data_IF_375264029117
#
_entry.id   IF_375264029117
#
_cell.length_a   1.000
_cell.length_b   1.000
_cell.length_c   1.000
_cell.angle_alpha   90.00
_cell.angle_beta   90.00
_cell.angle_gamma   90.00
#
_symmetry.space_group_name_H-M   'P 1'
#
loop_
_entity.id
_entity.type
_entity.pdbx_description
1 polymer ?
#
# COMPACT_ATOMS: atom_id res chain seq x y z
N UNK A 1 -2.04 29.71 8.34
CA UNK A 1 -1.57 30.04 7.05
C UNK A 1 -0.53 29.62 6.09
N UNK A 2 -0.88 29.39 4.86
CA UNK A 2 -0.68 28.61 4.17
C UNK A 2 1.42 28.73 3.60
N UNK A 3 1.17 29.62 3.88
CA UNK A 3 2.82 30.27 3.86
C UNK A 3 3.79 29.41 4.91
N UNK A 4 3.17 29.14 5.86
CA UNK A 4 4.25 28.99 6.99
C UNK A 4 4.40 27.08 6.84
N UNK A 5 3.99 26.71 5.76
CA UNK A 5 3.98 24.77 5.52
C UNK A 5 5.18 25.19 4.70
N UNK A 6 6.31 24.33 5.16
CA UNK A 6 7.43 23.91 4.54
C UNK A 6 7.63 22.47 3.37
N UNK A 7 6.32 21.61 3.40
CA UNK A 7 6.52 20.38 3.90
C UNK A 7 4.88 19.83 3.68
N UNK A 8 4.83 19.51 2.20
CA UNK A 8 3.63 18.08 2.31
C UNK A 8 4.00 16.97 1.84
N UNK A 9 3.61 16.27 3.68
CA UNK A 9 3.79 14.76 3.48
C UNK A 9 2.86 13.70 2.43
N UNK A 10 2.63 13.11 2.12
CA UNK A 10 1.64 11.60 1.40
C UNK A 10 2.33 10.57 1.99
N UNK A 11 1.05 9.44 1.86
CA UNK A 11 1.57 8.27 1.84
C UNK A 11 1.87 7.57 0.71
N UNK A 12 1.93 8.58 -0.48
CA UNK A 12 2.14 7.90 -2.00
C UNK A 12 0.85 7.09 -2.40
N UNK A 13 1.44 6.12 -3.65
CA UNK A 13 0.38 5.83 -4.67
C UNK A 13 1.19 3.86 -4.67
N UNK A 14 0.48 3.49 -6.22
CA UNK A 14 0.95 2.74 -6.84
C UNK A 14 1.92 2.85 -7.62
N UNK A 15 3.63 3.83 -7.45
CA UNK A 15 4.59 3.73 -8.12
C UNK A 15 4.93 2.88 -8.49
N UNK A 16 5.98 2.79 -9.02
CA UNK A 16 7.00 2.05 -9.38
C UNK A 16 8.22 1.34 -7.90
N UNK A 17 8.09 0.17 -8.30
CA UNK A 17 8.53 -0.32 -6.81
C UNK A 17 9.82 0.13 -6.62
N UNK A 18 10.06 0.75 -5.30
CA UNK A 18 11.29 1.27 -3.91
C UNK A 18 11.74 1.01 -3.28
N UNK A 19 12.70 0.75 -2.64
CA UNK A 19 13.25 0.75 -1.09
C UNK A 19 12.05 1.86 -0.15
N UNK A 20 11.84 1.39 1.09
CA UNK A 20 11.18 2.22 2.03
C UNK A 20 11.89 3.44 2.35
N UNK A 21 11.56 4.30 2.13
CA UNK A 21 11.82 5.75 2.41
C UNK A 21 10.81 6.92 2.38
N UNK A 22 11.49 8.02 2.43
CA UNK A 22 10.99 9.49 2.09
C UNK A 22 11.42 10.08 0.61
N UNK A 23 10.90 10.42 -0.09
CA UNK A 23 11.11 10.69 -1.50
C UNK A 23 9.94 11.60 -2.30
N UNK A 24 10.68 12.38 -3.01
CA UNK A 24 10.41 13.85 -3.33
C UNK A 24 9.51 13.60 -4.51
N UNK A 25 8.61 13.56 -4.48
CA UNK A 25 7.09 13.88 -5.69
C UNK A 25 8.05 14.63 -6.91
N UNK A 26 8.36 13.64 -7.43
CA UNK A 26 8.98 14.21 -9.02
C UNK A 26 7.74 13.77 -10.35
N UNK A 27 7.95 14.13 -11.23
CA UNK A 27 6.73 14.46 -12.56
C UNK A 27 6.57 13.05 -13.10
N UNK A 28 7.87 11.92 -12.62
CA UNK A 28 7.84 10.23 -13.26
C UNK A 28 7.12 9.37 -12.55
N UNK A 29 6.88 10.48 -11.05
CA UNK A 29 5.90 9.65 -10.12
C UNK A 29 4.21 9.69 -10.55
N UNK A 30 4.32 11.48 -10.84
CA UNK A 30 3.11 12.19 -10.86
C UNK A 30 2.47 11.41 -12.56
N UNK A 31 3.22 10.99 -12.87
CA UNK A 31 2.94 10.67 -14.78
C UNK A 31 2.51 9.18 -13.78
N UNK A 32 3.19 8.18 -13.39
CA UNK A 32 2.72 6.27 -13.08
C UNK A 32 1.43 7.08 -12.21
N UNK A 33 1.25 7.65 -11.35
CA UNK A 33 0.28 7.82 -10.59
C UNK A 33 -1.17 7.60 -11.13
N UNK A 34 -1.39 8.73 -12.42
CA UNK A 34 -2.19 9.45 -13.65
C UNK A 34 -2.04 8.32 -14.49
N UNK A 35 -1.62 7.82 -15.00
CA UNK A 35 -1.72 6.60 -16.15
C UNK A 35 -1.74 5.13 -14.90
N UNK A 36 -2.22 5.38 -13.76
CA UNK A 36 -2.48 3.66 -13.25
C UNK A 36 -1.18 2.90 -13.87
N UNK A 37 0.00 2.78 -14.10
CA UNK A 37 1.04 1.83 -14.49
C UNK A 37 0.83 0.74 -13.80
N UNK A 38 1.07 0.89 -12.59
CA UNK A 38 1.18 -0.34 -11.65
C UNK A 38 -0.16 -0.75 -11.12
N UNK A 39 -1.26 0.06 -11.49
CA UNK A 39 -2.66 -0.15 -10.84
C UNK A 39 -3.44 0.56 -10.83
N UNK A 40 -4.65 0.72 -10.60
CA UNK A 40 -5.43 1.97 -10.59
C UNK A 40 -6.11 1.61 -9.09
N UNK A 41 -5.61 2.54 -7.81
CA UNK A 41 -6.07 2.19 -6.84
C UNK A 41 -6.47 3.73 -6.04
N UNK A 42 -7.46 3.73 -4.77
CA UNK A 42 -7.55 5.50 -4.39
C UNK A 42 -6.74 5.93 -3.96
N UNK A 43 -5.79 4.84 -3.42
CA UNK A 43 -4.23 6.09 -2.51
C UNK A 43 -3.42 6.43 -3.90
N UNK A 44 -3.69 6.18 -4.81
CA UNK A 44 -2.87 6.72 -6.04
C UNK A 44 -2.64 8.71 -5.86
N UNK A 45 -4.13 8.92 -5.97
CA UNK A 45 -4.59 10.03 -5.68
C UNK A 45 -3.85 10.65 -4.29
N UNK A 46 -3.40 10.28 -3.14
CA UNK A 46 -2.65 11.03 -2.14
C UNK A 46 -1.10 11.73 -2.56
N UNK A 47 -0.28 10.91 -3.90
CA UNK A 47 0.51 11.74 -4.16
C UNK A 47 0.36 12.93 -5.45
N UNK A 48 -0.89 12.72 -5.92
CA UNK A 48 -0.92 13.37 -6.89
C UNK A 48 -1.61 15.43 -5.80
N UNK A 49 -2.78 14.64 -5.38
CA UNK A 49 -3.44 16.03 -4.31
C UNK A 49 -1.89 16.31 -3.34
N UNK A 50 -1.01 15.56 -2.52
CA UNK A 50 0.34 16.39 -1.85
C UNK A 50 1.23 17.29 -3.25
N UNK A 51 0.97 17.08 -4.29
CA UNK A 51 1.80 17.91 -5.26
C UNK A 51 0.95 19.25 -5.31
N UNK A 52 -0.48 18.87 -5.87
CA UNK A 52 -1.25 19.75 -6.36
C UNK A 52 -1.31 20.80 -4.69
N UNK A 53 -1.09 20.40 -4.04
CA UNK A 53 -1.47 21.20 -2.16
C UNK A 53 -0.31 22.10 -2.03
N UNK A 54 0.54 21.11 -2.18
CA UNK A 54 2.08 22.08 -2.47
C UNK A 54 2.30 22.92 -3.30
N UNK A 55 1.74 23.08 -4.52
CA UNK A 55 1.93 23.99 -6.02
C UNK A 55 1.01 25.31 -5.10
N UNK A 56 -0.11 25.16 -4.90
CA UNK A 56 -1.20 26.01 -4.05
C UNK A 56 -0.02 26.91 -2.97
N UNK A 57 0.48 26.09 -1.97
CA UNK A 57 1.25 26.45 -1.15
C UNK A 57 2.66 28.00 -1.37
N UNK A 58 3.16 27.02 -2.36
CA UNK A 58 4.89 27.99 -3.43
C UNK A 58 3.51 29.20 -3.76
N UNK A 59 2.33 29.03 -4.69
CA UNK A 59 1.78 30.46 -5.10
C UNK A 59 1.13 31.45 -3.95
N UNK A 60 0.89 30.90 -2.39
CA UNK A 60 0.70 31.48 -1.53
C UNK A 60 1.93 32.37 -1.29
N UNK A 61 3.33 31.96 -0.88
CA UNK A 61 4.38 32.39 -0.44
C UNK A 61 4.80 33.07 -1.63
N UNK A 62 4.76 32.50 -2.70
CA UNK A 62 5.14 34.18 -3.95
C UNK A 62 4.42 35.22 -3.93
N UNK A 63 3.17 35.05 -3.38
CA UNK A 63 2.34 36.14 -3.46
C UNK A 63 2.66 36.91 -2.31
N UNK A 64 3.62 36.82 -1.31
CA UNK A 64 3.67 37.04 -0.07
C UNK A 64 5.31 38.25 -0.20
N UNK A 65 5.83 37.68 -1.52
CA UNK A 65 7.29 38.11 -1.54
C UNK A 65 7.98 37.01 -1.04
N UNK A 66 7.61 35.62 -0.42
CA UNK A 66 8.71 34.59 0.11
C UNK A 66 9.11 33.70 -1.21
N UNK A 67 9.61 32.61 -0.79
CA UNK A 67 10.82 31.94 -1.84
C UNK A 67 9.55 30.88 -1.93
N UNK A 68 9.46 30.21 -3.53
CA UNK A 68 8.81 28.79 -3.53
C UNK A 68 8.92 27.73 -2.94
N UNK A 69 9.83 27.42 -1.71
CA UNK A 69 10.58 26.61 -1.24
C UNK A 69 9.62 24.67 -0.33
N UNK A 70 7.60 25.28 -0.48
CA UNK A 70 7.60 24.18 -0.41
C UNK A 70 8.06 22.68 -1.29
N UNK A 71 7.91 21.61 -0.68
CA UNK A 71 8.56 20.28 -1.04
C UNK A 71 7.04 19.26 -0.64
N UNK A 72 6.87 18.29 -1.92
CA UNK A 72 5.86 17.16 -1.68
C UNK A 72 6.80 16.04 -1.59
N UNK A 73 6.34 15.29 -0.85
CA UNK A 73 6.84 13.85 -0.29
C UNK A 73 6.22 13.02 -0.49
N UNK A 74 6.52 11.50 -0.86
CA UNK A 74 5.97 10.40 -0.87
C UNK A 74 6.75 9.39 0.75
N UNK A 75 6.14 8.87 1.74
CA UNK A 75 6.84 8.11 2.94
C UNK A 75 6.10 6.94 2.88
N UNK A 76 7.55 6.10 2.70
CA UNK A 76 6.78 4.49 2.96
C UNK A 76 5.86 4.09 2.09
N UNK A 77 5.87 4.15 0.57
CA UNK A 77 4.87 3.69 -0.20
C UNK A 77 4.79 2.01 -0.16
N UNK A 78 3.22 2.51 -0.35
CA UNK A 78 2.29 0.64 -0.89
C UNK A 78 3.38 -0.03 -0.92
N UNK A 79 3.96 -0.26 -2.76
CA UNK A 79 4.43 -0.99 -3.18
C UNK A 79 6.22 -0.80 -2.84
N UNK A 80 6.40 -0.73 -1.64
CA UNK A 80 7.90 -0.53 -1.17
C UNK A 80 8.36 -1.53 -1.61
N UNK A 81 9.66 -2.08 -2.37
CA UNK A 81 10.12 -3.42 -2.08
C UNK A 81 11.57 -3.65 -1.82
N UNK A 82 11.63 -5.10 -0.78
CA UNK A 82 12.66 -4.89 -0.35
C UNK A 82 12.85 -6.49 0.05
N UNK A 83 11.57 -7.62 -0.01
CA UNK A 83 11.24 -8.84 -0.06
C UNK A 83 12.55 -9.58 -0.82
N UNK A 84 13.13 -10.45 0.35
CA UNK A 84 14.46 -11.36 -0.44
C UNK A 84 13.63 -12.00 -1.64
N UNK A 85 14.78 -12.42 -2.19
CA UNK A 85 14.33 -13.92 -4.08
C UNK A 85 13.87 -14.06 -3.63
N UNK A 86 14.04 -14.96 -2.28
CA UNK A 86 13.58 -16.47 -2.36
C UNK A 86 12.01 -16.18 -1.51
N UNK A 87 11.72 -14.68 -1.02
CA UNK A 87 9.58 -14.42 -1.07
C UNK A 87 9.56 -14.24 -1.93
N UNK A 88 9.69 -14.14 -3.26
CA UNK A 88 9.04 -13.15 -4.42
C UNK A 88 8.98 -14.56 -5.21
N UNK A 89 9.00 -15.85 -4.88
CA UNK A 89 8.93 -16.95 -5.19
C UNK A 89 7.06 -17.25 -5.34
N UNK A 90 6.32 -17.42 -6.10
CA UNK A 90 5.04 -18.04 -6.37
C UNK A 90 5.41 -19.39 -6.51
N UNK A 91 4.24 -20.50 -6.97
CA UNK A 91 3.78 -21.09 -7.23
C UNK A 91 4.27 -21.42 -8.68
N UNK A 92 4.68 -20.58 -9.39
CA UNK A 92 4.58 -20.27 -10.74
C UNK A 92 5.32 -19.49 -11.33
N UNK A 93 6.66 -19.98 -12.02
CA UNK A 93 7.34 -18.67 -13.02
C UNK A 93 6.59 -17.29 -13.30
N UNK A 94 5.59 -17.59 -13.90
CA UNK A 94 4.26 -16.60 -14.54
C UNK A 94 3.70 -15.75 -13.72
N UNK A 95 3.99 -16.35 -12.21
CA UNK A 95 2.80 -15.83 -10.91
C UNK A 95 3.79 -15.40 -9.86
N UNK A 96 5.17 -14.63 -9.94
CA UNK A 96 5.64 -13.93 -8.36
C UNK A 96 5.23 -13.63 -7.52
N UNK A 97 5.46 -13.77 -6.37
CA UNK A 97 4.86 -12.84 -5.62
C UNK A 97 5.15 -11.44 -5.53
N UNK A 98 4.46 -10.72 -5.13
CA UNK A 98 4.71 -8.68 -5.01
C UNK A 98 4.81 -8.25 -3.94
N UNK A 99 4.95 -7.19 -3.77
CA UNK A 99 4.78 -6.44 -2.66
C UNK A 99 4.09 -5.53 -2.97
N UNK A 100 2.88 -5.67 -1.65
CA UNK A 100 1.85 -4.35 -1.93
C UNK A 100 1.23 -4.60 -0.10
N UNK A 101 1.92 -3.80 0.41
CA UNK A 101 1.40 -3.65 1.83
C UNK A 101 1.20 -2.47 2.57
N UNK A 102 0.71 -2.14 3.84
CA UNK A 102 0.64 -0.95 4.65
C UNK A 102 1.81 -0.70 5.20
N UNK A 103 3.08 -0.36 4.74
CA UNK A 103 4.58 0.20 4.26
C UNK A 103 4.47 1.21 5.78
N UNK A 104 3.67 1.94 5.54
CA UNK A 104 3.92 3.56 6.64
C UNK A 104 3.24 2.70 7.92
N UNK A 105 2.39 2.60 8.22
CA UNK A 105 1.55 1.93 9.33
C UNK A 105 2.95 0.76 9.99
N UNK A 106 2.78 -0.54 9.09
CA UNK A 106 3.52 -1.44 9.56
C UNK A 106 5.09 -0.79 10.06
N UNK A 107 6.59 0.22 9.19
CA UNK A 107 7.09 0.48 9.57
C UNK A 107 6.74 1.31 10.72
N UNK A 108 6.11 1.93 11.02
CA UNK A 108 5.83 3.12 11.91
C UNK A 108 6.16 2.21 13.50
N UNK A 109 4.86 0.74 13.32
CA UNK A 109 4.64 0.29 14.51
C UNK A 109 6.25 -0.37 15.08
N UNK A 110 7.36 -0.85 13.92
CA UNK A 110 8.24 -1.19 14.35
C UNK A 110 8.83 -0.38 14.75
N UNK A 111 9.41 0.55 14.34
CA UNK A 111 9.90 1.73 15.33
C UNK A 111 9.25 2.08 16.67
N UNK A 112 8.05 1.73 16.19
CA UNK A 112 7.56 2.22 17.76
C UNK A 112 7.61 1.25 18.91
N UNK A 113 7.86 -0.13 18.78
CA UNK A 113 8.12 -1.39 19.06
C UNK A 113 9.34 -1.39 19.89
N UNK A 114 10.32 -0.95 18.71
CA UNK A 114 11.83 -1.11 19.18
C UNK A 114 12.79 0.08 20.07
N UNK A 115 11.60 1.52 20.05
CA UNK A 115 11.87 2.43 21.04
C UNK A 115 11.62 2.29 22.27
N UNK A 116 10.48 1.23 22.27
CA UNK A 116 9.64 0.90 23.74
C UNK A 116 11.06 -0.18 24.79
N UNK A 117 11.20 -0.95 23.98
CA UNK A 117 12.26 -1.86 24.22
C UNK A 117 13.65 -1.47 24.17
N UNK A 118 14.41 -0.02 24.38
CA UNK A 118 15.71 0.76 24.27
C UNK A 118 16.48 0.43 22.29
N UNK A 119 15.94 -0.20 21.31
CA UNK A 119 16.49 -0.74 20.38
C UNK A 119 16.34 0.06 18.98
N UNK A 120 17.02 0.05 17.89
CA UNK A 120 16.78 0.23 16.59
C UNK A 120 15.80 -0.46 15.98
N UNK A 121 15.32 -0.01 15.05
CA UNK A 121 14.55 -1.18 13.76
C UNK A 121 15.54 -1.94 13.18
N UNK A 122 16.65 -1.68 13.55
CA UNK A 122 17.57 -2.74 12.61
C UNK A 122 18.14 -3.82 13.71
N UNK A 123 17.79 -3.68 14.97
CA UNK A 123 17.76 -4.65 16.38
C UNK A 123 17.03 -5.48 16.63
N UNK A 124 15.81 -5.21 15.46
CA UNK A 124 14.68 -5.92 16.42
C UNK A 124 13.68 -6.74 14.48
N UNK A 125 13.27 -8.37 15.47
CA UNK A 125 12.69 -9.04 13.90
C UNK A 125 11.39 -9.23 14.85
N UNK A 126 10.49 -8.99 13.43
CA UNK A 126 8.96 -8.04 14.17
C UNK A 126 7.96 -8.70 13.18
N UNK A 127 7.14 -9.67 13.08
CA UNK A 127 5.82 -9.64 12.19
C UNK A 127 5.28 -8.87 12.11
N UNK A 128 4.66 -7.65 11.61
CA UNK A 128 3.27 -7.02 11.84
C UNK A 128 2.41 -7.33 11.04
N UNK A 129 1.27 -7.53 11.64
CA UNK A 129 -0.21 -8.02 10.99
C UNK A 129 -0.94 -6.81 11.08
N UNK A 130 -1.13 -5.75 9.94
CA UNK A 130 -2.49 -4.84 9.78
C UNK A 130 -3.72 -5.02 9.12
N UNK A 131 -3.83 -5.13 10.34
CA UNK A 131 -5.62 -5.85 10.01
C UNK A 131 -6.83 -4.42 9.68
N UNK A 132 -7.12 -4.97 8.41
CA UNK A 132 -8.23 -3.64 8.57
C UNK A 132 -9.40 -4.31 7.00
N UNK A 133 -9.90 -3.06 6.24
CA UNK A 133 -10.35 -3.48 4.96
C UNK A 133 -9.32 -4.31 3.90
N UNK A 134 -8.16 -4.12 3.71
CA UNK A 134 -7.43 -4.93 3.75
C UNK A 134 -6.49 -5.36 4.48
N UNK A 135 -5.84 -6.59 4.68
CA UNK A 135 -5.16 -7.00 5.66
C UNK A 135 -3.54 -7.62 4.90
N UNK A 136 -2.40 -7.46 5.61
CA UNK A 136 -0.87 -7.11 5.40
C UNK A 136 0.00 -7.75 6.64
N UNK A 137 0.11 -8.90 6.09
CA UNK A 137 1.41 -9.43 7.14
C UNK A 137 2.22 -9.27 6.73
N UNK A 138 3.63 -8.92 7.21
CA UNK A 138 5.04 -8.29 6.71
C UNK A 138 5.83 -8.63 7.87
N UNK A 139 6.87 -9.48 7.75
CA UNK A 139 8.51 -9.84 8.28
C UNK A 139 9.59 -8.69 8.00
N UNK A 140 9.65 -7.80 9.53
CA UNK A 140 10.67 -6.72 9.31
C UNK A 140 11.97 -7.66 10.20
N UNK A 141 13.21 -7.33 9.22
CA UNK A 141 14.51 -7.78 10.40
C UNK A 141 15.58 -7.01 9.48
N UNK A 142 16.25 -6.65 10.45
CA UNK A 142 17.38 -5.78 10.60
C UNK A 142 17.20 -4.25 9.62
N UNK A 143 16.15 -4.09 9.65
CA UNK A 143 15.15 -2.28 9.52
C UNK A 143 14.38 -2.84 7.94
N UNK A 144 14.69 -3.72 7.15
CA UNK A 144 14.14 -4.15 5.85
C UNK A 144 12.53 -4.82 5.90
N UNK A 145 11.93 -4.71 5.35
CA UNK A 145 10.60 -5.60 4.74
C UNK A 145 10.90 -6.68 4.10
N UNK A 146 11.60 -7.98 4.61
CA UNK A 146 12.22 -9.02 3.61
C UNK A 146 11.19 -9.69 3.31
N UNK A 147 9.92 -9.66 3.60
CA UNK A 147 8.46 -10.59 3.58
C UNK A 147 7.69 -10.24 3.49
N UNK A 148 6.35 -9.76 2.83
CA UNK A 148 4.46 -9.59 2.94
C UNK A 148 4.27 -10.10 1.75
N UNK A 149 2.69 -10.17 1.86
CA UNK A 149 1.83 -10.39 0.97
C UNK A 149 1.30 -9.30 0.22
N UNK A 150 0.75 -9.47 -0.83
CA UNK A 150 -0.38 -8.77 -1.98
C UNK A 150 -1.29 -8.15 -1.19
N UNK A 151 -1.43 -7.43 -0.31
CA UNK A 151 -2.87 -7.04 0.86
C UNK A 151 -3.80 -6.92 -0.52
N UNK A 152 -3.73 -6.15 -1.79
CA UNK A 152 -5.06 -5.86 -2.78
C UNK A 152 -4.74 -6.58 -3.57
N UNK A 153 -3.84 -7.61 -4.39
CA UNK A 153 -4.37 -8.36 -5.72
C UNK A 153 -4.54 -10.21 -5.14
N UNK A 154 -4.69 -10.38 -3.66
CA UNK A 154 -5.28 -11.38 -3.48
C UNK A 154 -4.49 -12.91 -3.50
N UNK A 155 -3.59 -12.07 -2.54
CA UNK A 155 -2.09 -12.83 -1.54
C UNK A 155 -2.68 -12.68 0.03
N UNK A 156 -2.26 -13.51 0.40
CA UNK A 156 -2.18 -13.27 2.18
C UNK A 156 -3.57 -13.81 2.33
N UNK A 157 -3.68 -13.36 4.05
CA UNK A 157 -4.77 -13.42 4.81
C UNK A 157 -6.57 -12.61 4.05
N UNK A 158 -7.84 -13.54 4.77
CA UNK A 158 -9.05 -12.70 4.13
C UNK A 158 -9.05 -11.46 4.85
N UNK A 159 -9.90 -10.43 4.44
CA UNK A 159 -9.59 -9.28 5.56
C UNK A 159 -11.47 -9.12 5.28
N UNK A 160 -11.60 -7.99 6.11
CA UNK A 160 -13.57 -7.23 6.12
C UNK A 160 -14.06 -7.16 4.68
N UNK A 161 -12.96 -7.06 3.61
CA UNK A 161 -13.44 -6.63 1.74
C UNK A 161 -12.56 -6.98 1.19
N UNK A 162 -11.89 -8.19 1.33
CA UNK A 162 -10.86 -8.70 0.44
C UNK A 162 -10.65 -10.00 1.02
N UNK A 163 -11.23 -11.65 -0.37
CA UNK A 163 -11.20 -12.72 -0.41
C UNK A 163 -9.66 -13.58 0.22
N UNK A 164 -8.85 -12.77 -0.03
CA UNK A 164 -7.32 -13.25 0.41
C UNK A 164 -6.71 -14.00 -0.60
N UNK A 165 -6.05 -15.21 -0.10
CA UNK A 165 -5.75 -16.35 -1.12
C UNK A 165 -6.83 -17.28 -1.22
N UNK A 166 -7.66 -17.78 -2.09
CA UNK A 166 -8.32 -18.65 -2.96
C UNK A 166 -7.81 -19.98 -3.19
N UNK A 167 -8.40 -20.60 -3.52
CA UNK A 167 -8.13 -21.99 -3.88
C UNK A 167 -8.62 -21.83 -6.24
N UNK A 168 -7.04 -22.14 -6.07
CA UNK A 168 -6.55 -22.38 -7.91
C UNK A 168 -7.92 -22.43 -8.77
N UNK A 169 -8.37 -23.93 -8.54
CA UNK A 169 -9.11 -24.41 -9.30
C UNK A 169 -10.29 -24.03 -9.25
N UNK A 170 -11.07 -23.98 -8.53
CA UNK A 170 -12.35 -23.45 -8.13
C UNK A 170 -12.31 -21.79 -8.95
N UNK A 171 -11.57 -21.07 -8.75
CA UNK A 171 -11.25 -19.41 -9.24
C UNK A 171 -11.37 -19.54 -11.01
N UNK A 172 -10.65 -21.00 -11.28
CA UNK A 172 -10.66 -20.86 -12.76
C UNK A 172 -11.81 -21.22 -13.54
N UNK A 173 -12.29 -22.46 -12.58
CA UNK A 173 -13.92 -22.98 -13.33
C UNK A 173 -14.69 -21.81 -12.91
N UNK A 174 -14.66 -20.72 -11.87
CA UNK A 174 -15.40 -19.46 -11.95
C UNK A 174 -15.43 -18.30 -13.21
N UNK A 175 -14.15 -18.56 -13.44
CA UNK A 175 -13.14 -17.31 -14.81
C UNK A 175 -14.06 -17.95 -15.94
N UNK A 176 -14.05 -19.66 -16.58
CA UNK A 176 -14.61 -19.45 -17.42
C UNK A 176 -16.18 -20.43 -17.44
N UNK A 177 -16.76 -20.61 -16.38
CA UNK A 177 -17.95 -20.52 -16.91
C UNK A 177 -18.98 -19.94 -17.73
N UNK A 178 -18.46 -18.60 -17.74
CA UNK A 178 -19.19 -17.65 -18.83
C UNK A 178 -20.40 -17.03 -18.06
N UNK A 179 -20.58 -17.45 -16.47
CA UNK A 179 -21.47 -16.68 -15.41
C UNK A 179 -21.18 -15.24 -14.92
N UNK A 180 -19.65 -14.83 -15.00
CA UNK A 180 -18.81 -13.91 -15.08
C UNK A 180 -18.32 -13.23 -15.25
N UNK A 181 -18.17 -12.03 -15.72
CA UNK A 181 -17.23 -11.36 -16.51
C UNK A 181 -15.94 -11.06 -15.35
N UNK A 182 -14.85 -10.98 -16.24
CA UNK A 182 -13.49 -10.17 -15.60
C UNK A 182 -13.52 -9.23 -14.27
N UNK A 183 -14.18 -8.26 -14.76
CA UNK A 183 -14.61 -7.50 -13.92
C UNK A 183 -15.47 -7.86 -12.70
N UNK A 184 -16.34 -8.66 -12.41
CA UNK A 184 -17.05 -9.32 -11.53
C UNK A 184 -16.32 -10.29 -10.64
N UNK A 185 -15.71 -10.86 -11.50
CA UNK A 185 -14.38 -11.49 -10.66
C UNK A 185 -13.36 -11.11 -10.09
N UNK A 186 -13.01 -10.01 -10.23
CA UNK A 186 -12.27 -9.37 -9.51
C UNK A 186 -12.66 -8.36 -8.51
N UNK A 187 -13.85 -7.93 -8.62
CA UNK A 187 -14.97 -7.41 -7.20
C UNK A 187 -15.07 -8.24 -6.73
N UNK A 188 -15.29 -9.45 -6.46
CA UNK A 188 -15.30 -10.70 -6.13
C UNK A 188 -14.23 -10.80 -4.58
N UNK A 189 -13.11 -10.47 -5.49
CA UNK A 189 -11.54 -10.87 -4.73
C UNK A 189 -11.72 -9.67 -4.10
N UNK A 190 -11.78 -8.46 -4.84
CA UNK A 190 -10.99 -7.11 -3.81
C UNK A 190 -12.63 -6.61 -3.82
N UNK A 191 -12.94 -6.31 -2.77
CA UNK A 191 -13.96 -4.79 -2.52
C UNK A 191 -15.78 -5.61 -2.06
N UNK A 192 -15.78 -6.79 -2.53
CA UNK A 192 -16.93 -7.97 -1.74
C UNK A 192 -16.22 -9.01 -1.92
N UNK A 193 -15.50 -9.63 -1.45
CA UNK A 193 -14.76 -10.52 -0.70
C UNK A 193 -14.45 -10.22 0.40
N UNK A 194 -13.92 -11.33 1.41
CA UNK A 194 -13.69 -11.65 2.76
C UNK A 194 -15.20 -11.73 3.89
N UNK A 195 -15.63 -11.09 4.94
CA UNK A 195 -16.02 -11.35 5.59
C UNK A 195 -17.30 -10.72 5.45
N UNK A 196 -17.27 -9.48 4.31
CA UNK A 196 -18.54 -8.77 3.57
C UNK A 196 -19.33 -9.80 2.60
N UNK A 197 -18.56 -10.86 2.10
CA UNK A 197 -19.29 -12.25 1.54
C UNK A 197 -19.85 -12.93 2.18
N UNK A 198 -19.65 -13.39 3.12
CA UNK A 198 -20.38 -14.56 4.24
C UNK A 198 -21.20 -13.63 5.04
N UNK A 199 -20.98 -12.30 5.70
CA UNK A 199 -21.88 -11.50 7.00
C UNK A 199 -22.55 -10.23 6.23
N UNK A 200 -22.17 -10.01 4.92
CA UNK A 200 -23.10 -8.46 4.72
C UNK A 200 -22.64 -7.27 5.47
N UNK A 201 -21.44 -7.16 6.27
CA UNK A 201 -20.83 -6.39 7.16
C UNK A 201 -19.21 -6.20 6.47
N UNK A 202 -18.91 -5.35 6.87
CA UNK A 202 -17.30 -5.21 7.04
C UNK A 202 -17.14 -4.61 8.19
N UNK A 203 -18.04 -4.53 9.24
CA UNK A 203 -17.34 -4.24 10.64
C UNK A 203 -17.36 -5.39 11.64
N UNK A 204 -16.16 -6.33 11.71
CA UNK A 204 -15.88 -7.41 12.36
C UNK A 204 -16.59 -7.00 13.22
N UNK A 205 -16.99 -5.92 14.57
CA UNK A 205 -17.63 -6.00 15.81
C UNK A 205 -18.97 -6.39 15.84
N UNK A 206 -19.31 -6.73 14.69
CA UNK A 206 -20.75 -6.82 14.28
C UNK A 206 -20.79 -8.59 14.41
N UNK A 207 -19.73 -8.99 14.11
CA UNK A 207 -18.98 -10.64 13.81
C UNK A 207 -19.07 -11.22 14.85
N UNK A 208 -18.46 -10.74 16.17
CA UNK A 208 -17.76 -11.19 17.48
C UNK A 208 -19.24 -11.43 18.26
#
# INVERSE_FOLDING_TARGET
>A
PLESIDIVMSRGGLITPIRTGVYEINDEMKAALREGKNGMHACCLCGLIAAEVCDKINEAKLSKGMAADCKAYIADPPMADEMVPEAKLGGLPEFPRRTLFHALNSRAMVRRYARSVGKTNKDVTVIVAHLGGGSSVSLHAAGNVIDCNDALGGDGPMSTERAGTVPGFPLVDKCFSGKYTRMQVRKRLAGRGGAIAYFNTNDFREII
#
